data_IF_269273311406
#
_entry.id   IF_269273311406
#
_cell.length_a   1.000
_cell.length_b   1.000
_cell.length_c   1.000
_cell.angle_alpha   90.00
_cell.angle_beta   90.00
_cell.angle_gamma   90.00
#
_symmetry.space_group_name_H-M   'P 1'
#
loop_
_entity.id
_entity.type
_entity.pdbx_description
1 polymer ?
#
# COMPACT_ATOMS: atom_id res chain seq x y z
N UNK A 1 24.80 67.66 98.69
CA UNK A 1 23.89 67.69 97.99
C UNK A 1 24.08 67.99 96.64
N UNK A 2 24.16 66.36 95.73
CA UNK A 2 23.55 66.15 94.88
C UNK A 2 23.08 66.86 93.83
N UNK A 3 23.06 66.27 92.55
CA UNK A 3 23.66 65.26 91.63
C UNK A 3 24.17 65.17 90.49
N UNK A 4 24.47 64.15 89.85
CA UNK A 4 24.95 63.81 88.43
C UNK A 4 23.78 63.49 87.77
N UNK A 5 23.20 64.46 86.87
CA UNK A 5 22.48 64.16 85.51
C UNK A 5 23.51 63.10 84.69
N UNK A 6 22.68 61.57 84.44
CA UNK A 6 23.19 60.79 83.53
C UNK A 6 22.17 60.85 82.55
N UNK A 7 23.00 60.91 81.32
CA UNK A 7 22.14 60.76 80.30
C UNK A 7 22.05 59.56 79.82
N UNK A 8 21.15 58.99 79.17
CA UNK A 8 20.77 57.51 79.13
C UNK A 8 20.74 57.71 77.53
N UNK A 9 21.93 57.11 77.40
CA UNK A 9 21.83 56.39 75.88
C UNK A 9 20.11 55.42 75.09
N UNK A 10 19.42 56.06 74.00
CA UNK A 10 18.87 54.85 73.84
C UNK A 10 19.46 53.59 72.93
N UNK A 11 19.98 52.78 73.47
CA UNK A 11 20.67 51.65 72.65
C UNK A 11 19.70 50.38 72.17
N UNK A 12 18.69 50.18 73.06
CA UNK A 12 17.86 49.09 73.21
C UNK A 12 16.84 49.13 71.71
N UNK A 13 16.48 50.02 70.78
CA UNK A 13 15.40 50.08 70.15
C UNK A 13 16.23 49.94 68.82
N UNK A 14 17.03 50.36 68.41
CA UNK A 14 18.36 49.80 67.38
C UNK A 14 18.80 48.76 67.29
N UNK A 15 18.91 47.91 68.51
CA UNK A 15 19.59 46.27 68.40
C UNK A 15 17.71 45.53 68.13
N UNK A 16 16.97 45.97 68.28
CA UNK A 16 15.55 45.01 68.49
C UNK A 16 14.86 45.45 66.80
N UNK A 17 15.44 46.98 66.60
CA UNK A 17 15.21 46.73 64.63
C UNK A 17 15.79 45.72 63.76
N UNK A 18 17.24 45.92 64.36
CA UNK A 18 18.21 45.39 63.29
C UNK A 18 17.68 43.78 63.73
N UNK A 19 17.63 43.27 64.83
CA UNK A 19 17.08 41.29 65.31
C UNK A 19 15.89 41.12 64.37
N UNK A 20 15.17 42.35 64.16
CA UNK A 20 13.86 41.83 63.59
C UNK A 20 13.85 41.91 62.10
N UNK A 21 15.06 43.01 61.52
CA UNK A 21 15.70 42.85 59.79
C UNK A 21 15.86 41.45 59.83
N UNK A 22 16.66 41.45 60.28
CA UNK A 22 17.37 40.29 60.25
C UNK A 22 16.94 38.60 60.15
N UNK A 23 15.23 38.62 61.32
CA UNK A 23 14.78 37.59 61.27
C UNK A 23 14.17 37.36 60.10
N UNK A 24 13.70 38.61 59.72
CA UNK A 24 12.51 38.80 58.13
C UNK A 24 13.53 38.28 57.20
N UNK A 25 14.95 38.58 57.14
CA UNK A 25 15.75 38.15 55.86
C UNK A 25 15.80 36.78 56.27
N UNK A 26 16.26 36.37 57.19
CA UNK A 26 16.52 34.60 57.21
C UNK A 26 15.31 33.52 57.13
N UNK A 27 14.01 34.42 57.44
CA UNK A 27 12.75 33.65 57.35
C UNK A 27 12.42 33.70 55.40
N UNK A 28 12.17 34.93 55.10
CA UNK A 28 12.69 35.00 53.55
C UNK A 28 13.96 33.62 52.69
N UNK A 29 15.27 33.53 53.63
CA UNK A 29 15.54 32.96 52.05
C UNK A 29 15.70 31.87 52.96
N UNK A 30 15.05 31.28 53.92
CA UNK A 30 14.64 29.81 54.09
C UNK A 30 13.48 29.44 53.27
N UNK A 31 12.45 30.62 53.20
CA UNK A 31 11.33 30.45 52.66
C UNK A 31 11.59 30.47 50.89
N UNK A 32 12.43 30.83 50.67
CA UNK A 32 13.11 30.95 49.02
C UNK A 32 13.87 29.71 48.55
N UNK A 33 14.27 29.37 49.88
CA UNK A 33 15.40 27.82 49.48
C UNK A 33 14.20 26.81 49.67
N UNK A 34 13.21 26.40 51.11
CA UNK A 34 11.96 25.39 50.65
C UNK A 34 11.82 25.26 49.32
N UNK A 35 10.72 26.91 48.71
CA UNK A 35 10.23 26.68 47.76
C UNK A 35 10.93 26.49 46.23
N UNK A 36 12.27 26.88 46.57
CA UNK A 36 13.17 26.15 45.03
C UNK A 36 13.37 24.25 45.32
N UNK A 37 13.76 23.73 46.68
CA UNK A 37 13.79 22.61 46.77
C UNK A 37 12.33 21.51 46.40
N UNK A 38 11.43 22.70 46.78
CA UNK A 38 10.19 22.14 46.18
C UNK A 38 10.03 21.77 44.80
N UNK A 39 9.99 22.86 44.17
CA UNK A 39 10.08 23.40 42.61
C UNK A 39 11.32 22.33 41.76
N UNK A 40 12.45 21.65 42.12
CA UNK A 40 13.32 20.85 42.01
C UNK A 40 12.68 19.45 42.14
N UNK A 41 11.84 19.67 43.66
CA UNK A 41 11.29 17.62 43.51
C UNK A 41 10.20 17.92 42.38
N UNK A 42 9.17 19.04 42.10
CA UNK A 42 8.17 18.43 40.98
C UNK A 42 8.69 18.41 39.56
N UNK A 43 9.98 19.49 39.51
CA UNK A 43 10.41 19.01 38.43
C UNK A 43 10.80 17.42 37.71
N UNK A 44 11.42 17.01 38.91
CA UNK A 44 12.02 15.95 38.99
C UNK A 44 11.36 14.66 38.83
N UNK A 45 9.62 15.00 39.82
CA UNK A 45 8.89 13.86 39.60
C UNK A 45 8.20 14.03 38.43
N UNK A 46 7.99 15.25 37.85
CA UNK A 46 7.55 15.41 35.93
C UNK A 46 8.26 15.01 34.87
N UNK A 47 9.55 14.42 35.53
CA UNK A 47 10.84 13.95 34.74
C UNK A 47 10.63 12.50 34.61
N UNK A 48 10.53 12.17 35.60
CA UNK A 48 10.70 10.70 35.68
C UNK A 48 9.26 10.17 35.19
N UNK A 49 8.04 10.69 35.43
CA UNK A 49 6.54 10.17 35.28
C UNK A 49 6.71 10.46 33.63
N UNK A 50 7.45 11.58 32.81
CA UNK A 50 7.29 11.42 31.41
C UNK A 50 7.83 10.17 30.60
N UNK A 51 9.38 10.42 31.32
CA UNK A 51 10.59 9.25 31.16
C UNK A 51 9.65 7.93 31.26
N UNK A 52 8.86 7.45 32.31
CA UNK A 52 7.80 5.91 32.85
C UNK A 52 7.37 5.94 31.21
N UNK A 53 6.36 6.62 31.36
CA UNK A 53 5.25 6.75 29.98
C UNK A 53 6.14 6.92 28.94
N UNK A 54 6.77 7.36 28.28
CA UNK A 54 7.63 7.44 27.20
C UNK A 54 8.12 5.65 27.22
N UNK A 55 8.68 5.47 27.84
CA UNK A 55 9.13 3.88 27.79
C UNK A 55 8.49 3.00 27.87
N UNK A 56 7.05 3.22 28.63
CA UNK A 56 6.11 2.51 28.04
C UNK A 56 5.48 2.45 26.82
N UNK A 57 5.20 3.65 26.16
CA UNK A 57 5.15 3.68 24.85
C UNK A 57 5.76 2.89 23.69
N UNK A 58 7.70 3.19 23.88
CA UNK A 58 8.57 2.11 23.21
C UNK A 58 7.91 0.46 23.66
N UNK A 59 7.75 0.22 24.93
CA UNK A 59 7.55 -1.15 24.96
C UNK A 59 5.79 -0.98 24.57
N UNK A 60 5.02 -0.38 24.27
CA UNK A 60 4.10 -0.83 23.37
C UNK A 60 4.20 -0.70 22.25
N UNK A 61 4.87 -0.05 21.30
CA UNK A 61 5.56 -0.51 20.31
C UNK A 61 6.33 -1.31 20.11
N UNK A 62 6.76 -1.57 20.51
CA UNK A 62 7.65 -3.09 20.37
C UNK A 62 6.89 -4.36 20.45
N UNK A 63 6.12 -4.46 21.19
CA UNK A 63 4.87 -5.19 21.39
C UNK A 63 4.51 -5.60 20.45
N UNK A 64 3.99 -4.54 20.16
CA UNK A 64 2.68 -4.21 18.72
C UNK A 64 3.75 -4.57 17.44
N UNK A 65 5.01 -4.26 17.12
CA UNK A 65 5.44 -5.13 16.25
C UNK A 65 5.89 -6.75 16.55
N UNK A 66 6.10 -7.22 17.68
CA UNK A 66 6.43 -8.66 17.89
C UNK A 66 5.03 -9.43 17.72
N UNK A 67 3.54 -8.51 18.07
CA UNK A 67 2.36 -9.24 17.44
C UNK A 67 2.23 -9.37 15.84
N UNK A 68 2.80 -8.11 14.86
CA UNK A 68 2.88 -8.52 13.73
C UNK A 68 3.21 -9.77 13.24
N UNK A 69 2.32 -10.38 12.30
CA UNK A 69 2.06 -11.95 11.48
C UNK A 69 3.36 -11.36 10.59
N UNK A 70 4.01 -12.78 10.37
CA UNK A 70 5.17 -12.71 9.67
C UNK A 70 4.70 -12.64 8.15
N UNK A 71 3.47 -13.01 7.51
CA UNK A 71 3.15 -13.50 5.97
C UNK A 71 1.76 -12.67 5.88
N UNK A 72 1.31 -12.28 4.60
CA UNK A 72 -0.13 -11.68 4.00
C UNK A 72 -0.98 -11.96 4.35
N UNK A 73 -1.38 -13.37 5.03
CA UNK A 73 -2.55 -13.68 4.90
C UNK A 73 -2.96 -13.34 6.52
N UNK A 74 -2.24 -13.56 7.43
CA UNK A 74 -2.60 -13.10 8.56
C UNK A 74 -2.43 -11.91 8.92
N UNK A 75 -1.43 -11.20 8.15
CA UNK A 75 -1.86 -9.72 8.46
C UNK A 75 -2.93 -8.87 8.14
N UNK A 76 -3.57 -9.40 7.00
CA UNK A 76 -4.77 -8.72 5.88
C UNK A 76 -5.96 -9.15 6.62
N UNK A 77 -6.09 -10.54 7.84
CA UNK A 77 -6.76 -10.39 8.63
C UNK A 77 -6.88 -9.82 9.67
N UNK A 78 -5.45 -9.36 10.39
CA UNK A 78 -5.58 -8.60 11.12
C UNK A 78 -6.07 -7.28 10.95
N UNK A 79 -5.59 -6.47 9.62
CA UNK A 79 -5.70 -5.29 8.91
C UNK A 79 -7.59 -5.14 9.11
N UNK A 80 -8.64 -6.35 8.76
CA UNK A 80 -9.67 -6.41 8.42
C UNK A 80 -10.66 -6.00 9.68
N UNK A 81 -9.69 -5.97 11.19
CA UNK A 81 -10.44 -5.89 12.61
C UNK A 81 -10.14 -4.01 12.31
N UNK A 82 -11.41 -3.24 12.22
CA UNK A 82 -11.37 -2.05 12.47
C UNK A 82 -11.13 -1.86 13.99
N UNK A 83 -10.73 -0.16 13.67
CA UNK A 83 -10.49 0.47 15.04
C UNK A 83 -10.37 1.85 14.25
N UNK A 84 -11.02 3.20 14.94
CA UNK A 84 -10.66 4.29 15.01
C UNK A 84 -9.28 5.05 14.38
N UNK A 85 -9.25 5.69 13.48
CA UNK A 85 -7.60 6.13 13.12
C UNK A 85 -7.39 7.10 14.04
N UNK A 86 -6.10 7.23 14.07
CA UNK A 86 -5.36 8.44 14.76
C UNK A 86 -5.79 10.21 14.29
N UNK A 87 -6.15 10.87 15.32
CA UNK A 87 -5.62 12.67 14.40
C UNK A 87 -4.40 12.41 13.48
N UNK A 88 -5.37 13.21 12.21
CA UNK A 88 -4.73 13.42 10.78
C UNK A 88 -4.84 12.69 9.79
N UNK A 89 -4.92 11.80 10.13
CA UNK A 89 -5.38 10.15 9.40
C UNK A 89 -7.05 9.78 8.94
N UNK A 90 -7.61 10.43 7.76
CA UNK A 90 -9.10 10.29 7.51
C UNK A 90 -9.20 10.41 6.09
N UNK A 91 -10.64 9.70 5.65
CA UNK A 91 -10.89 9.24 4.10
C UNK A 91 -10.67 7.62 4.51
N UNK A 92 -11.31 7.44 2.85
CA UNK A 92 -11.24 6.24 2.78
C UNK A 92 -9.95 5.55 2.30
N UNK A 93 -9.11 6.05 1.76
CA UNK A 93 -7.97 5.34 1.54
C UNK A 93 -7.23 4.77 2.94
N UNK A 94 -7.72 5.34 4.02
CA UNK A 94 -6.71 5.37 5.58
C UNK A 94 -7.24 3.71 5.68
N UNK A 95 -7.08 2.42 6.14
CA UNK A 95 -7.20 1.53 7.58
C UNK A 95 -6.58 1.75 8.25
N UNK A 96 -7.43 1.42 9.45
CA UNK A 96 -6.95 1.27 10.84
C UNK A 96 -7.39 0.10 11.28
N UNK A 97 -6.24 -0.35 12.50
CA UNK A 97 -6.99 -1.55 13.05
C UNK A 97 -6.06 -1.64 14.36
N UNK A 98 -6.75 -2.21 15.40
CA UNK A 98 -6.03 -2.07 16.64
C UNK A 98 -5.15 -3.52 16.76
N UNK A 99 -3.88 -3.40 17.17
CA UNK A 99 -3.67 -4.48 17.50
C UNK A 99 -3.38 -5.09 18.46
N UNK A 100 -3.34 -6.31 19.30
CA UNK A 100 -3.82 -6.63 20.31
C UNK A 100 -2.24 -6.86 20.79
N UNK A 101 -2.55 -6.40 22.41
CA UNK A 101 -0.85 -5.95 22.70
C UNK A 101 -1.45 -6.64 24.74
N UNK A 102 -0.59 -7.81 24.77
CA UNK A 102 -0.42 -8.21 25.87
C UNK A 102 -0.45 -7.07 27.30
N UNK A 103 -0.82 -7.67 28.50
CA UNK A 103 -0.09 -6.54 29.12
C UNK A 103 1.07 -6.62 29.95
N UNK A 104 2.02 -5.75 30.46
CA UNK A 104 3.04 -5.99 30.43
C UNK A 104 3.12 -6.10 32.47
N UNK A 105 3.68 -7.19 33.16
CA UNK A 105 3.42 -7.96 34.02
C UNK A 105 3.96 -6.87 35.11
N UNK A 106 5.21 -5.61 34.63
CA UNK A 106 5.94 -5.12 35.62
C UNK A 106 4.97 -3.79 35.23
N UNK A 107 4.34 -3.77 34.44
CA UNK A 107 3.89 -1.94 34.79
C UNK A 107 2.27 -2.51 34.02
N UNK A 108 1.59 -3.10 35.49
CA UNK A 108 -0.12 -3.09 35.87
C UNK A 108 -0.71 -1.90 35.34
N UNK A 109 -0.28 -0.77 36.04
CA UNK A 109 -1.11 0.73 36.31
C UNK A 109 -0.59 1.61 34.89
N UNK A 110 -0.22 0.71 33.40
CA UNK A 110 0.13 1.60 32.39
C UNK A 110 -1.29 1.03 31.43
N UNK A 111 -1.99 1.72 30.95
CA UNK A 111 -2.55 1.28 29.47
C UNK A 111 -1.75 1.35 28.54
N UNK A 112 -1.76 0.39 27.59
CA UNK A 112 -0.92 0.52 26.47
C UNK A 112 -1.99 0.08 25.34
N UNK A 113 -1.49 0.84 24.57
CA UNK A 113 -2.86 0.59 23.10
C UNK A 113 -2.08 1.23 21.67
N UNK A 114 -2.05 0.02 20.62
CA UNK A 114 -1.07 0.15 19.66
C UNK A 114 -2.37 0.37 18.36
N UNK A 115 -2.10 1.27 17.10
CA UNK A 115 -2.97 1.10 16.21
C UNK A 115 -2.42 1.05 15.21
N UNK A 116 -2.14 0.50 13.73
CA UNK A 116 -2.03 -0.76 12.89
C UNK A 116 -2.37 0.38 11.78
N UNK A 117 -1.60 1.23 11.14
CA UNK A 117 -2.51 2.48 9.89
C UNK A 117 -1.68 2.24 8.50
N UNK A 118 -2.55 1.93 7.64
CA UNK A 118 -2.09 1.71 6.14
C UNK A 118 -2.40 2.34 5.03
N UNK A 119 -2.12 3.29 4.46
CA UNK A 119 -2.80 3.36 3.22
C UNK A 119 -2.78 2.59 1.74
N UNK A 120 -4.34 2.28 1.50
CA UNK A 120 -4.60 1.44 0.72
C UNK A 120 -4.43 1.10 -0.80
N UNK A 121 -3.98 2.88 -0.79
CA UNK A 121 -3.90 3.44 -2.43
C UNK A 121 -2.33 3.41 -3.06
N UNK A 122 -1.56 4.53 -1.71
CA UNK A 122 -0.30 4.88 -2.51
C UNK A 122 0.78 3.85 -1.67
N UNK A 123 0.55 3.16 -0.66
CA UNK A 123 1.97 2.90 0.32
C UNK A 123 0.87 1.06 1.04
N UNK A 124 0.55 0.19 0.54
CA UNK A 124 -0.69 -0.47 0.84
C UNK A 124 0.65 -1.73 1.27
N UNK A 125 1.38 -1.72 0.98
CA UNK A 125 2.71 -2.58 1.62
C UNK A 125 3.45 -1.63 2.94
N UNK A 126 3.33 -0.33 3.07
CA UNK A 126 3.68 0.18 4.03
C UNK A 126 2.53 0.07 5.32
N UNK A 127 3.46 -0.17 6.48
CA UNK A 127 2.34 0.14 8.18
C UNK A 127 3.12 0.87 8.99
N UNK A 128 2.40 1.72 9.52
CA UNK A 128 3.10 2.67 10.72
C UNK A 128 1.94 2.57 11.86
N UNK A 129 2.80 2.03 12.81
CA UNK A 129 2.18 1.68 14.20
C UNK A 129 1.96 2.85 15.05
N UNK A 130 1.14 3.12 15.49
CA UNK A 130 0.93 4.15 16.39
C UNK A 130 0.62 4.01 18.00
N UNK A 131 1.82 4.09 18.59
CA UNK A 131 2.04 3.14 20.02
C UNK A 131 1.45 4.25 20.89
N UNK A 132 1.03 4.12 21.88
CA UNK A 132 0.62 5.01 23.14
C UNK A 132 0.64 4.09 24.30
N UNK A 133 0.75 4.93 25.59
CA UNK A 133 0.75 4.52 26.86
C UNK A 133 -0.01 6.09 27.62
N UNK A 134 -0.29 5.29 28.63
CA UNK A 134 -0.99 6.38 29.45
C UNK A 134 -1.22 5.58 31.26
N UNK A 135 -0.74 6.67 31.61
CA UNK A 135 -0.57 5.94 33.72
C UNK A 135 -1.91 6.45 34.17
N UNK A 136 -3.07 5.41 34.97
CA UNK A 136 -4.02 5.48 35.76
C UNK A 136 -3.80 6.63 36.62
N UNK A 137 -2.21 6.54 37.66
CA UNK A 137 -1.55 6.86 38.67
C UNK A 137 -1.35 8.81 38.56
N UNK A 138 -1.00 8.99 37.31
CA UNK A 138 -0.22 10.36 37.08
C UNK A 138 -0.66 11.13 36.14
N UNK A 139 -1.49 10.75 35.12
CA UNK A 139 -2.45 11.53 34.00
C UNK A 139 -0.98 11.28 33.04
N UNK A 140 0.13 10.79 33.07
CA UNK A 140 1.29 10.89 31.80
C UNK A 140 1.01 10.27 30.91
N UNK A 141 1.10 10.57 29.58
CA UNK A 141 0.36 10.03 28.52
C UNK A 141 2.16 10.01 27.40
N UNK A 142 2.21 9.42 26.79
CA UNK A 142 3.49 9.08 25.50
C UNK A 142 2.90 8.71 24.37
N UNK A 143 3.64 8.64 23.47
CA UNK A 143 3.58 8.37 22.04
C UNK A 143 4.53 8.13 21.13
N UNK A 144 4.56 7.08 20.55
CA UNK A 144 5.64 5.97 19.84
C UNK A 144 5.12 5.83 18.41
N UNK A 145 5.69 6.31 17.57
CA UNK A 145 5.44 5.67 16.01
C UNK A 145 6.34 5.22 15.71
N UNK A 146 6.43 4.51 14.40
CA UNK A 146 7.29 3.80 13.92
C UNK A 146 6.90 2.98 12.27
N UNK A 147 7.39 3.01 11.23
CA UNK A 147 6.72 2.02 10.04
C UNK A 147 7.34 1.03 9.38
N UNK A 148 7.01 0.37 9.04
CA UNK A 148 7.02 -0.98 8.80
C UNK A 148 7.05 -1.44 7.59
N UNK A 149 7.50 -1.73 6.32
CA UNK A 149 7.38 -2.88 5.56
C UNK A 149 6.65 -4.08 5.84
N UNK A 150 5.36 -4.21 5.31
CA UNK A 150 4.50 -5.68 5.57
C UNK A 150 4.29 -6.41 3.85
N UNK A 151 4.26 -7.64 4.28
CA UNK A 151 3.87 -8.42 2.55
C UNK A 151 2.68 -8.14 2.57
N UNK A 152 2.19 -7.46 2.19
CA UNK A 152 0.59 -7.19 1.56
C UNK A 152 0.41 -7.04 0.19
N UNK A 153 0.92 -6.81 -0.01
CA UNK A 153 1.46 -7.10 -1.77
C UNK A 153 3.24 -6.95 -2.61
N UNK A 154 3.16 -8.12 -2.96
CA UNK A 154 4.91 -8.48 -3.30
C UNK A 154 5.01 -7.25 -4.76
N UNK A 155 6.55 -7.33 -4.57
CA UNK A 155 6.78 -6.44 -6.08
C UNK A 155 6.68 -6.66 -7.38
N UNK A 156 5.93 -6.32 -8.00
CA UNK A 156 5.88 -6.32 -9.43
C UNK A 156 7.16 -6.34 -10.35
N UNK A 157 7.30 -6.90 -11.34
CA UNK A 157 8.50 -6.96 -12.29
C UNK A 157 8.78 -5.37 -13.34
N UNK A 158 9.96 -4.76 -13.23
CA UNK A 158 10.12 -3.78 -14.07
C UNK A 158 10.07 -4.06 -15.58
N UNK A 159 9.39 -3.19 -16.07
CA UNK A 159 8.88 -3.98 -17.66
C UNK A 159 9.41 -2.32 -18.88
N UNK A 160 10.59 -2.06 -19.04
CA UNK A 160 10.17 -0.92 -19.88
C UNK A 160 10.18 -0.66 -20.78
N UNK A 161 9.52 -1.51 -21.59
CA UNK A 161 8.56 -1.42 -22.56
C UNK A 161 7.72 -3.13 -22.63
N UNK A 162 6.41 -2.68 -21.79
CA UNK A 162 5.56 -3.35 -21.65
C UNK A 162 4.64 -3.64 -22.66
N UNK A 163 4.23 -4.88 -23.03
CA UNK A 163 3.52 -5.35 -24.40
C UNK A 163 1.87 -4.80 -24.33
N UNK A 164 1.39 -4.43 -25.18
CA UNK A 164 0.00 -4.18 -25.39
C UNK A 164 -1.24 -4.97 -25.13
N UNK A 165 -0.67 -6.24 -25.04
CA UNK A 165 -1.51 -7.54 -25.30
C UNK A 165 -0.49 -8.50 -24.73
N UNK A 166 -0.83 -9.39 -23.30
CA UNK A 166 -0.21 -10.33 -23.28
C UNK A 166 -0.59 -11.39 -23.09
N UNK A 167 -0.08 -12.76 -23.65
CA UNK A 167 -1.55 -13.73 -23.36
C UNK A 167 -0.79 -14.71 -23.19
N UNK A 168 -1.13 -15.88 -22.64
CA UNK A 168 -0.56 -17.48 -22.31
C UNK A 168 -1.28 -18.44 -23.64
N UNK A 169 -1.12 -18.11 -24.82
CA UNK A 169 -2.15 -18.42 -26.02
C UNK A 169 -1.75 -17.95 -27.24
N UNK A 170 -2.85 -18.39 -28.10
CA UNK A 170 -2.97 -17.71 -29.29
C UNK A 170 -4.30 -16.94 -29.61
N UNK A 171 -4.12 -15.76 -30.49
CA UNK A 171 -4.68 -15.00 -30.77
C UNK A 171 -5.48 -14.97 -32.23
N UNK A 172 -6.41 -15.12 -32.82
CA UNK A 172 -6.98 -15.02 -34.29
C UNK A 172 -8.45 -13.77 -34.07
N UNK A 173 -8.40 -13.22 -35.16
CA UNK A 173 -9.09 -12.12 -35.47
C UNK A 173 -10.56 -12.95 -36.17
N UNK A 174 -11.62 -12.61 -35.36
CA UNK A 174 -12.70 -12.67 -35.92
C UNK A 174 -13.10 -12.74 -37.56
N UNK A 175 -14.03 -13.23 -38.13
CA UNK A 175 -14.62 -12.18 -39.54
C UNK A 175 -15.54 -11.14 -39.02
N UNK A 176 -15.75 -10.07 -39.87
CA UNK A 176 -15.53 -8.67 -39.28
C UNK A 176 -15.76 -7.85 -38.44
N UNK A 177 -14.60 -8.03 -37.44
CA UNK A 177 -13.99 -7.67 -36.20
C UNK A 177 -13.83 -6.30 -36.39
N UNK A 178 -14.20 -5.61 -35.25
CA UNK A 178 -13.32 -4.22 -35.33
C UNK A 178 -12.20 -4.19 -33.93
N UNK A 179 -11.09 -4.44 -34.32
CA UNK A 179 -10.16 -4.42 -32.75
C UNK A 179 -9.01 -3.73 -33.64
N UNK A 180 -8.68 -3.17 -32.10
CA UNK A 180 -7.23 -1.95 -32.55
C UNK A 180 -6.07 -2.61 -31.22
N UNK A 181 -4.83 -2.82 -31.92
CA UNK A 181 -4.46 -3.12 -30.73
C UNK A 181 -2.98 -2.37 -31.18
N UNK A 182 -2.42 -1.45 -30.36
CA UNK A 182 -1.35 -0.06 -30.47
C UNK A 182 -0.03 -0.67 -29.40
N UNK A 183 1.09 -0.54 -30.02
CA UNK A 183 2.45 -0.73 -28.60
C UNK A 183 2.79 0.43 -28.19
N UNK A 184 3.18 0.16 -27.29
CA UNK A 184 3.72 1.03 -25.98
C UNK A 184 4.76 2.22 -27.30
N UNK A 185 4.40 3.61 -27.60
CA UNK A 185 5.47 4.01 -28.71
C UNK A 185 6.28 5.24 -28.22
N UNK A 186 7.60 5.14 -28.22
CA UNK A 186 8.55 6.56 -28.02
C UNK A 186 8.45 7.39 -27.85
N UNK A 187 7.90 7.95 -29.46
CA UNK A 187 7.35 9.65 -29.66
C UNK A 187 6.34 9.26 -30.77
N UNK A 188 5.31 10.15 -30.36
CA UNK A 188 4.23 10.78 -31.36
C UNK A 188 2.89 10.17 -30.75
N UNK A 189 1.91 10.14 -31.44
CA UNK A 189 0.41 10.13 -31.47
C UNK A 189 0.44 8.30 -30.76
N UNK A 190 -0.42 7.48 -30.25
CA UNK A 190 -1.01 6.48 -29.87
C UNK A 190 -1.48 5.79 -31.13
N UNK A 191 -0.80 4.66 -31.69
CA UNK A 191 -1.25 3.83 -32.62
C UNK A 191 -0.70 4.58 -34.17
N UNK A 192 0.47 5.55 -34.29
CA UNK A 192 0.83 5.89 -35.48
C UNK A 192 2.38 6.51 -34.85
N UNK A 193 2.99 6.49 -33.99
CA UNK A 193 4.18 6.76 -33.66
C UNK A 193 4.92 5.33 -33.57
N UNK A 194 6.43 5.80 -33.14
CA UNK A 194 7.24 4.05 -33.19
C UNK A 194 7.39 3.56 -31.86
N UNK A 195 7.03 2.17 -31.98
CA UNK A 195 6.88 1.44 -31.21
C UNK A 195 7.95 1.50 -30.24
N UNK A 196 7.85 1.62 -29.26
CA UNK A 196 9.39 0.73 -27.83
C UNK A 196 9.08 -0.01 -27.21
N UNK A 197 7.88 -0.98 -27.99
CA UNK A 197 7.86 -2.11 -27.30
C UNK A 197 6.72 -3.44 -28.39
N UNK A 198 6.83 -4.52 -27.98
CA UNK A 198 5.38 -5.14 -28.52
C UNK A 198 4.47 -4.63 -28.52
N UNK A 199 3.69 -5.24 -29.51
CA UNK A 199 2.35 -5.21 -29.83
C UNK A 199 1.93 -6.26 -29.02
N UNK A 200 1.99 -7.26 -29.25
CA UNK A 200 1.21 -8.33 -28.32
C UNK A 200 2.64 -9.43 -28.48
N UNK A 201 2.87 -10.20 -27.14
CA UNK A 201 3.36 -10.80 -26.48
C UNK A 201 3.26 -12.01 -25.93
N UNK A 202 3.03 -13.36 -26.23
CA UNK A 202 2.69 -15.00 -26.08
C UNK A 202 3.80 -15.33 -25.33
N UNK A 203 2.94 -16.06 -24.32
CA UNK A 203 4.11 -16.92 -24.15
C UNK A 203 3.86 -18.35 -23.93
N UNK A 204 2.73 -18.78 -24.60
CA UNK A 204 2.34 -20.26 -25.38
C UNK A 204 2.03 -19.91 -27.19
N UNK A 205 2.69 -20.95 -27.61
CA UNK A 205 2.78 -21.54 -29.50
C UNK A 205 2.43 -22.82 -29.48
N UNK A 206 1.14 -23.16 -30.22
CA UNK A 206 1.60 -24.88 -30.16
C UNK A 206 2.70 -25.17 -31.00
N UNK A 207 3.74 -26.46 -31.13
CA UNK A 207 4.59 -26.99 -31.75
C UNK A 207 3.89 -28.05 -32.32
N UNK A 208 3.47 -27.29 -33.68
CA UNK A 208 2.85 -28.43 -34.51
C UNK A 208 3.49 -29.39 -35.41
N UNK A 209 4.76 -29.02 -35.29
CA UNK A 209 5.43 -30.39 -36.15
C UNK A 209 6.50 -30.89 -35.06
N UNK A 210 6.04 -30.65 -33.63
CA UNK A 210 6.95 -31.54 -32.51
C UNK A 210 8.15 -31.54 -32.86
N UNK A 211 8.98 -30.62 -33.12
CA UNK A 211 10.39 -30.89 -32.87
C UNK A 211 11.17 -29.73 -32.05
N UNK A 212 10.46 -29.59 -31.00
CA UNK A 212 10.72 -28.97 -29.43
C UNK A 212 11.24 -26.82 -29.84
N UNK A 213 11.14 -26.92 -31.31
CA UNK A 213 11.16 -25.50 -31.62
C UNK A 213 10.13 -24.79 -32.35
N UNK A 214 9.88 -23.33 -31.74
CA UNK A 214 8.93 -22.38 -32.50
C UNK A 214 9.34 -21.88 -33.50
N UNK A 215 8.95 -22.06 -34.88
CA UNK A 215 9.05 -21.36 -36.26
C UNK A 215 8.29 -19.86 -36.11
N UNK A 216 9.20 -18.83 -37.13
CA UNK A 216 8.02 -17.99 -37.17
C UNK A 216 6.71 -18.28 -37.88
N UNK A 217 6.52 -19.29 -38.47
CA UNK A 217 5.56 -19.71 -39.21
C UNK A 217 3.99 -19.86 -38.11
N UNK A 218 4.78 -21.07 -37.17
CA UNK A 218 3.83 -21.39 -36.14
C UNK A 218 3.47 -20.06 -35.49
N UNK A 219 4.46 -18.88 -35.15
CA UNK A 219 4.40 -17.64 -34.24
C UNK A 219 2.96 -16.61 -35.28
N UNK A 220 2.90 -16.79 -36.48
CA UNK A 220 2.11 -16.19 -37.42
C UNK A 220 0.97 -16.54 -37.33
N UNK A 221 0.99 -17.70 -37.01
CA UNK A 221 -0.45 -18.27 -37.10
C UNK A 221 -1.08 -18.73 -35.90
N UNK A 222 -0.04 -18.40 -34.71
CA UNK A 222 -0.97 -18.59 -33.86
C UNK A 222 -1.43 -16.63 -33.30
N UNK A 223 -0.55 -16.02 -34.11
CA UNK A 223 -0.68 -14.19 -33.86
C UNK A 223 -1.34 -13.67 -35.31
N UNK A 224 -2.68 -13.99 -35.55
CA UNK A 224 -3.23 -14.02 -36.48
C UNK A 224 -3.72 -12.81 -36.16
N UNK A 225 -3.53 -11.83 -36.30
CA UNK A 225 -4.33 -10.29 -36.21
C UNK A 225 -3.81 -9.62 -37.49
N UNK A 226 -5.08 -9.24 -38.16
CA UNK A 226 -4.92 -8.12 -39.26
C UNK A 226 -3.68 -6.99 -39.17
N UNK A 227 -3.03 -6.61 -40.18
CA UNK A 227 -1.77 -5.50 -40.04
C UNK A 227 -2.85 -3.95 -39.70
N UNK A 228 -3.72 -3.90 -40.31
CA UNK A 228 -4.86 -2.84 -39.88
C UNK A 228 -5.81 -2.82 -38.24
N UNK A 229 -5.22 -4.12 -37.90
CA UNK A 229 -5.89 -4.36 -36.66
C UNK A 229 -4.48 -3.98 -35.27
N UNK A 230 -2.87 -3.81 -36.16
CA UNK A 230 -2.06 -3.49 -35.44
C UNK A 230 -1.44 -2.21 -36.23
N UNK A 231 -2.19 -1.00 -36.02
CA UNK A 231 -1.66 0.40 -36.16
C UNK A 231 -0.17 1.12 -35.53
N UNK A 232 0.40 1.05 -35.88
CA UNK A 232 1.69 1.95 -34.83
C UNK A 232 2.92 1.26 -34.85
N UNK A 233 3.01 -0.07 -35.39
CA UNK A 233 3.67 -1.61 -35.68
C UNK A 233 3.80 -1.62 -34.08
N UNK A 234 4.85 -2.08 -33.79
CA UNK A 234 5.20 -3.19 -32.53
C UNK A 234 5.20 -4.45 -33.52
N UNK A 235 6.28 -5.32 -32.56
CA UNK A 235 6.41 -6.56 -33.11
C UNK A 235 5.33 -7.47 -32.18
N UNK A 236 5.00 -8.57 -33.10
CA UNK A 236 4.56 -9.83 -32.56
C UNK A 236 5.28 -10.75 -31.84
N UNK A 237 5.46 -11.42 -30.67
CA UNK A 237 6.84 -11.92 -29.81
C UNK A 237 5.99 -12.58 -29.35
N UNK A 238 6.85 -14.18 -29.17
CA UNK A 238 6.63 -15.50 -28.07
C UNK A 238 7.70 -16.39 -28.21
N UNK A 239 7.58 -17.29 -27.60
CA UNK A 239 8.61 -18.36 -27.41
C UNK A 239 9.59 -19.13 -28.38
N UNK A 240 10.57 -19.20 -28.44
CA UNK A 240 11.54 -19.96 -29.56
C UNK A 240 12.10 -21.23 -29.47
N UNK A 241 11.07 -21.64 -28.61
CA UNK A 241 11.15 -23.22 -27.76
C UNK A 241 9.82 -23.69 -27.27
N UNK A 242 9.24 -25.06 -27.48
CA UNK A 242 7.89 -25.71 -27.20
C UNK A 242 7.54 -25.12 -25.41
N UNK A 243 6.32 -24.84 -25.11
CA UNK A 243 6.69 -24.49 -23.55
C UNK A 243 5.50 -25.36 -22.96
N UNK A 244 5.42 -26.05 -22.16
CA UNK A 244 4.26 -26.63 -21.39
C UNK A 244 3.23 -25.67 -20.87
N UNK A 245 2.09 -26.18 -21.31
CA UNK A 245 1.09 -25.18 -20.75
C UNK A 245 0.35 -25.48 -19.84
N UNK A 246 0.19 -27.26 -20.06
CA UNK A 246 -0.95 -27.48 -19.22
C UNK A 246 0.04 -28.20 -17.97
N UNK A 247 0.02 -28.43 -17.02
CA UNK A 247 -1.53 -27.43 -15.94
C UNK A 247 -0.93 -26.19 -15.97
N UNK A 248 -1.56 -25.11 -15.92
CA UNK A 248 -1.84 -24.26 -16.24
C UNK A 248 -0.46 -23.48 -15.75
N UNK A 249 0.46 -22.90 -16.10
CA UNK A 249 1.45 -22.51 -16.13
C UNK A 249 1.22 -20.59 -15.27
N UNK A 250 0.34 -20.23 -15.68
CA UNK A 250 -0.18 -18.86 -15.27
C UNK A 250 1.56 -17.53 -16.35
N UNK A 251 1.91 -18.16 -17.19
CA UNK A 251 3.49 -17.29 -17.61
C UNK A 251 3.02 -15.81 -17.57
N UNK A 252 2.17 -15.28 -18.66
CA UNK A 252 1.60 -14.00 -18.90
C UNK A 252 1.14 -13.22 -17.62
N UNK A 253 0.44 -13.43 -16.38
CA UNK A 253 0.46 -13.03 -15.04
C UNK A 253 1.57 -12.56 -14.63
N UNK A 254 2.52 -14.24 -14.31
CA UNK A 254 3.74 -13.88 -13.77
C UNK A 254 4.86 -13.43 -14.37
N UNK A 255 4.77 -12.91 -16.01
CA UNK A 255 4.90 -11.65 -16.63
C UNK A 255 4.90 -10.28 -16.33
N UNK A 256 3.60 -10.01 -15.90
CA UNK A 256 2.64 -8.62 -15.76
C UNK A 256 3.05 -8.37 -14.12
N UNK A 257 3.36 -9.47 -13.04
CA UNK A 257 2.88 -9.16 -11.60
C UNK A 257 3.72 -9.63 -11.30
N UNK A 258 4.44 -10.51 -11.65
CA UNK A 258 6.11 -11.22 -10.43
C UNK A 258 5.52 -11.75 -9.53
N UNK A 259 6.12 -11.71 -8.48
CA UNK A 259 5.44 -12.63 -7.32
C UNK A 259 3.96 -12.04 -6.38
N UNK A 260 3.27 -11.15 -6.90
CA UNK A 260 2.06 -10.65 -6.55
C UNK A 260 1.27 -11.86 -6.80
N UNK A 261 0.64 -11.81 -5.75
CA UNK A 261 0.01 -13.04 -5.39
C UNK A 261 -1.82 -12.79 -5.85
N UNK A 262 -2.63 -13.38 -6.23
CA UNK A 262 -4.04 -13.80 -6.75
C UNK A 262 -5.00 -13.03 -4.95
N UNK A 263 -4.32 -14.09 -4.27
CA UNK A 263 -5.11 -13.54 -2.50
C UNK A 263 -4.32 -12.09 -2.14
N UNK A 264 -3.12 -11.77 -2.45
CA UNK A 264 -2.56 -9.85 -2.15
C UNK A 264 -3.90 -9.11 -2.84
N UNK A 265 -4.11 -9.72 -4.38
CA UNK A 265 -4.78 -8.56 -5.16
C UNK A 265 -6.07 -9.03 -4.68
N UNK A 266 -6.93 -9.60 -4.24
CA UNK A 266 -8.15 -9.90 -3.38
C UNK A 266 -8.23 -9.27 -2.50
N UNK A 267 -7.46 -9.91 -1.22
CA UNK A 267 -7.37 -8.95 -0.11
C UNK A 267 -6.88 -7.27 -0.26
N UNK A 268 -6.28 -6.81 -1.11
CA UNK A 268 -6.55 -5.68 -1.55
C UNK A 268 -7.60 -5.04 -2.14
N UNK A 269 -8.09 -5.42 -3.11
CA UNK A 269 -9.36 -5.55 -3.70
C UNK A 269 -10.77 -4.88 -2.76
N UNK A 270 -10.64 -5.95 -1.53
CA UNK A 270 -11.57 -6.13 -0.68
C UNK A 270 -11.40 -4.95 0.67
N UNK A 271 -9.82 -4.82 0.85
CA UNK A 271 -9.87 -3.40 1.77
C UNK A 271 -10.16 -2.54 1.32
N UNK A 272 -9.77 -2.02 -0.08
CA UNK A 272 -10.27 -1.01 -0.85
C UNK A 272 -11.98 -0.77 -0.56
N UNK A 273 -12.69 -1.54 -1.10
CA UNK A 273 -14.44 -1.81 -0.91
C UNK A 273 -14.94 -1.69 0.05
N UNK A 274 -14.08 -2.53 1.42
CA UNK A 274 -14.76 -2.48 2.62
C UNK A 274 -14.50 -0.93 3.45
N UNK A 275 -13.11 -0.02 3.07
CA UNK A 275 -13.17 0.93 3.70
C UNK A 275 -13.73 2.05 2.92
N UNK A 276 -14.89 2.21 1.81
CA UNK A 276 -15.54 2.74 1.57
C UNK A 276 -14.75 3.34 -0.06
N UNK A 277 -13.76 3.07 -0.97
CA UNK A 277 -13.27 3.51 -1.63
C UNK A 277 -14.11 3.03 -3.15
N UNK A 278 -14.35 4.47 -4.17
CA UNK A 278 -15.57 3.76 -5.00
C UNK A 278 -14.72 4.62 -6.26
N UNK A 279 -15.10 4.63 -7.68
CA UNK A 279 -14.81 5.16 -8.68
C UNK A 279 -14.85 6.86 -8.86
N UNK A 280 -15.57 6.72 -7.79
CA UNK A 280 -16.14 8.75 -7.35
C UNK A 280 -15.23 9.77 -6.23
N UNK A 281 -14.65 8.26 -5.05
CA UNK A 281 -13.42 9.20 -4.36
C UNK A 281 -12.73 9.58 -4.50
N UNK A 282 -12.29 10.53 -3.54
CA UNK A 282 -10.83 10.83 -3.74
C UNK A 282 -10.27 10.67 -2.68
N UNK A 283 -8.83 9.43 -3.07
CA UNK A 283 -8.71 8.68 -4.01
C UNK A 283 -9.25 7.78 -4.56
N UNK A 284 -9.73 7.65 -5.58
CA UNK A 284 -10.48 6.59 -6.51
C UNK A 284 -10.16 5.25 -6.19
N UNK A 285 -10.60 4.67 -6.01
CA UNK A 285 -10.51 2.88 -6.06
C UNK A 285 -9.52 1.84 -7.18
N UNK A 286 -8.98 1.75 -6.77
CA UNK A 286 -7.81 1.35 -8.08
C UNK A 286 -7.12 -0.08 -8.34
N UNK A 287 -8.01 -0.95 -7.33
CA UNK A 287 -7.95 -2.92 -7.39
C UNK A 287 -9.26 -2.99 -7.26
N UNK A 288 -9.85 -3.62 -8.64
CA UNK A 288 -10.94 -4.36 -8.40
C UNK A 288 -10.81 -5.84 -8.92
N UNK A 289 -11.21 -6.81 -7.80
CA UNK A 289 -11.18 -8.61 -7.89
C UNK A 289 -12.51 -8.81 -8.13
N UNK A 290 -12.92 -9.54 -9.46
CA UNK A 290 -14.48 -9.74 -9.57
C UNK A 290 -14.62 -11.38 -10.19
N UNK A 291 -15.10 -11.37 -9.47
CA UNK A 291 -15.75 -13.14 -9.15
C UNK A 291 -17.00 -13.17 -9.57
N UNK A 292 -17.87 -12.51 -10.38
CA UNK A 292 -18.94 -12.20 -10.81
C UNK A 292 -18.84 -13.24 -12.30
N UNK A 293 -19.39 -13.89 -13.00
CA UNK A 293 -19.83 -13.68 -14.84
C UNK A 293 -20.57 -12.96 -15.51
N UNK A 294 -20.88 -11.93 -14.55
CA UNK A 294 -21.68 -11.05 -15.34
C UNK A 294 -21.01 -9.90 -16.38
N UNK A 295 -20.77 -9.83 -17.74
CA UNK A 295 -20.76 -8.60 -18.27
C UNK A 295 -20.51 -7.26 -17.54
N UNK A 296 -19.03 -7.25 -17.47
CA UNK A 296 -18.36 -5.17 -17.11
C UNK A 296 -18.75 -3.66 -18.01
N UNK A 297 -19.55 -3.28 -17.38
CA UNK A 297 -20.18 -2.25 -17.45
C UNK A 297 -19.84 -0.92 -17.10
N UNK A 298 -18.86 -0.51 -16.76
CA UNK A 298 -18.37 0.57 -15.04
C UNK A 298 -16.64 0.80 -16.30
N UNK A 299 -16.48 2.20 -16.06
CA UNK A 299 -15.31 2.83 -17.10
C UNK A 299 -14.98 3.11 -15.59
N UNK A 300 -13.29 2.88 -15.58
CA UNK A 300 -12.49 2.80 -14.24
C UNK A 300 -11.30 3.65 -14.66
N UNK A 301 -10.13 3.94 -14.00
CA UNK A 301 -9.16 4.94 -14.01
C UNK A 301 -8.96 5.63 -14.53
N UNK A 302 -8.38 6.73 -14.83
CA UNK A 302 -7.53 7.59 -14.99
C UNK A 302 -6.19 7.75 -15.58
N UNK A 303 -5.46 8.88 -16.26
CA UNK A 303 -4.15 8.75 -16.18
C UNK A 303 -3.07 9.08 -15.47
N UNK A 304 -3.73 9.50 -13.93
CA UNK A 304 -2.98 10.29 -12.81
C UNK A 304 -3.37 9.25 -12.04
N UNK A 305 -4.43 8.34 -12.06
CA UNK A 305 -4.88 7.19 -11.14
C UNK A 305 -5.63 5.95 -11.84
N UNK A 306 -4.66 5.91 -12.24
CA UNK A 306 -4.65 4.03 -13.51
C UNK A 306 -5.60 2.89 -12.45
N UNK A 307 -6.60 2.06 -13.10
CA UNK A 307 -7.20 0.91 -12.33
C UNK A 307 -6.41 -0.31 -12.86
N UNK A 308 -6.33 -1.50 -11.78
CA UNK A 308 -6.56 -2.79 -12.58
C UNK A 308 -7.67 -3.44 -12.15
N UNK A 309 -8.22 -4.33 -13.19
CA UNK A 309 -9.25 -4.84 -13.50
C UNK A 309 -9.43 -6.68 -13.43
N UNK A 310 -9.08 -7.24 -12.55
CA UNK A 310 -9.03 -8.99 -12.42
C UNK A 310 -10.51 -9.21 -12.30
N UNK A 311 -10.76 -9.99 -13.53
CA UNK A 311 -11.67 -11.17 -13.45
C UNK A 311 -11.03 -12.47 -13.24
N UNK A 312 -11.56 -12.85 -12.00
CA UNK A 312 -10.70 -13.97 -11.80
C UNK A 312 -11.51 -15.53 -12.20
N UNK A 313 -10.78 -16.42 -11.93
CA UNK A 313 -11.33 -17.87 -12.37
C UNK A 313 -12.35 -17.95 -12.20
N UNK A 314 -13.10 -17.68 -11.01
CA UNK A 314 -14.73 -18.24 -10.56
C UNK A 314 -15.43 -16.82 -11.77
N UNK A 315 -15.14 -15.66 -11.97
CA UNK A 315 -15.77 -15.30 -13.07
C UNK A 315 -15.77 -15.35 -14.35
N UNK A 316 -14.49 -16.33 -14.77
CA UNK A 316 -14.25 -16.86 -15.72
C UNK A 316 -14.49 -18.49 -15.52
N UNK A 317 -14.86 -18.87 -14.94
CA UNK A 317 -15.71 -20.53 -14.55
C UNK A 317 -15.86 -21.02 -15.80
N UNK A 318 -16.89 -20.59 -16.77
CA UNK A 318 -17.54 -21.17 -17.89
C UNK A 318 -16.94 -20.18 -18.92
N UNK A 319 -17.23 -18.93 -18.88
CA UNK A 319 -17.38 -18.30 -19.92
C UNK A 319 -16.47 -17.03 -19.49
N UNK A 320 -15.34 -16.09 -19.30
CA UNK A 320 -14.62 -14.52 -19.34
C UNK A 320 -15.93 -13.62 -19.64
N UNK A 321 -16.26 -12.82 -19.28
CA UNK A 321 -16.85 -11.78 -18.42
C UNK A 321 -16.55 -10.84 -19.81
N UNK A 322 -17.33 -10.25 -20.96
CA UNK A 322 -17.29 -8.88 -21.85
C UNK A 322 -16.95 -7.79 -21.00
N UNK A 323 -16.55 -7.07 -21.83
CA UNK A 323 -16.40 -5.47 -21.39
C UNK A 323 -17.45 -4.92 -22.66
N UNK A 324 -18.48 -3.97 -22.02
CA UNK A 324 -19.32 -3.14 -23.13
C UNK A 324 -18.68 -2.18 -23.53
N UNK A 325 -18.85 -1.88 -25.37
CA UNK A 325 -18.09 -1.22 -25.98
C UNK A 325 -18.08 0.35 -25.75
N UNK A 326 -18.74 0.73 -24.43
CA UNK A 326 -18.96 2.12 -24.04
C UNK A 326 -17.94 2.16 -22.82
N UNK A 327 -16.90 1.21 -22.34
CA UNK A 327 -16.48 1.03 -21.39
C UNK A 327 -15.54 1.69 -21.66
N UNK A 328 -14.45 2.06 -20.74
CA UNK A 328 -13.33 2.84 -21.18
C UNK A 328 -12.37 2.73 -19.85
N UNK A 329 -11.20 1.50 -19.85
CA UNK A 329 -10.40 1.40 -18.63
C UNK A 329 -9.08 2.16 -18.76
N UNK A 330 -8.60 2.69 -18.22
CA UNK A 330 -7.08 3.52 -17.60
C UNK A 330 -6.91 2.71 -16.95
N UNK A 331 -5.38 1.62 -17.65
CA UNK A 331 -4.95 0.52 -16.87
C UNK A 331 -4.74 -0.71 -17.03
N UNK A 332 -4.94 -1.15 -16.12
CA UNK A 332 -4.81 -2.46 -16.68
C UNK A 332 -5.51 -3.55 -16.28
N UNK A 333 -5.97 -4.65 -17.72
CA UNK A 333 -7.06 -5.72 -17.16
C UNK A 333 -6.66 -7.22 -17.67
N UNK A 334 -7.23 -8.00 -16.35
CA UNK A 334 -6.16 -9.25 -16.19
C UNK A 334 -7.23 -10.05 -16.21
N UNK A 335 -7.57 -10.88 -17.24
CA UNK A 335 -8.34 -12.52 -17.09
C UNK A 335 -7.92 -13.74 -17.17
N UNK A 336 -8.34 -14.36 -16.21
CA UNK A 336 -7.90 -15.79 -15.69
C UNK A 336 -8.90 -16.64 -16.09
N UNK A 337 -9.09 -17.03 -17.69
CA UNK A 337 -9.53 -18.37 -17.88
C UNK A 337 -8.38 -19.72 -17.68
N UNK A 338 -7.80 -19.76 -16.71
CA UNK A 338 -7.32 -21.01 -16.79
C UNK A 338 -6.52 -21.54 -17.71
N UNK A 339 -5.96 -21.23 -18.50
CA UNK A 339 -5.28 -21.91 -19.55
C UNK A 339 -6.53 -22.50 -20.58
N UNK A 340 -7.93 -22.42 -20.87
CA UNK A 340 -8.45 -22.61 -21.56
C UNK A 340 -9.00 -21.47 -22.73
N UNK A 341 -8.68 -21.83 -24.01
CA UNK A 341 -9.00 -20.78 -25.08
C UNK A 341 -10.50 -20.93 -25.11
N UNK A 342 -11.38 -21.40 -24.92
CA UNK A 342 -12.75 -21.76 -25.44
C UNK A 342 -13.63 -20.97 -24.69
N UNK A 343 -13.18 -20.41 -23.42
CA UNK A 343 -13.81 -19.60 -22.56
C UNK A 343 -13.24 -17.78 -22.57
N UNK A 344 -13.03 -17.94 -23.68
CA UNK A 344 -12.50 -16.75 -24.38
C UNK A 344 -12.85 -16.31 -25.72
N UNK A 345 -13.42 -17.34 -26.23
CA UNK A 345 -14.22 -17.55 -27.43
C UNK A 345 -15.40 -15.97 -27.56
N UNK A 346 -14.61 -15.86 -29.13
CA UNK A 346 -15.56 -14.70 -29.06
C UNK A 346 -15.66 -13.54 -28.19
N UNK A 347 -14.56 -13.23 -27.27
CA UNK A 347 -14.75 -12.03 -26.76
C UNK A 347 -14.68 -11.04 -26.97
N UNK A 348 -14.74 -9.75 -26.27
CA UNK A 348 -15.14 -8.57 -26.61
C UNK A 348 -15.21 -7.35 -25.22
N UNK A 349 -14.57 -6.36 -25.90
CA UNK A 349 -14.61 -5.11 -25.32
C UNK A 349 -14.65 -3.92 -25.66
N UNK A 350 -14.59 -2.85 -24.65
CA UNK A 350 -14.59 -0.87 -25.40
C UNK A 350 -13.05 -0.95 -25.58
N UNK A 351 -12.51 0.07 -24.73
CA UNK A 351 -10.98 0.49 -24.24
C UNK A 351 -10.64 0.46 -23.73
N UNK A 352 -9.55 -0.58 -23.79
CA UNK A 352 -8.22 -0.65 -22.23
C UNK A 352 -7.12 0.61 -22.92
N UNK A 353 -6.95 1.40 -22.04
CA UNK A 353 -5.50 2.92 -22.24
C UNK A 353 -4.56 1.87 -20.96
N UNK A 354 -3.67 1.45 -21.78
CA UNK A 354 -2.80 0.43 -20.50
C UNK A 354 -2.40 -1.06 -21.40
N UNK A 355 -3.00 -2.18 -20.48
CA UNK A 355 -2.49 -3.01 -20.51
C UNK A 355 -3.50 -4.45 -20.22
N UNK A 356 -3.90 -5.51 -21.40
CA UNK A 356 -4.41 -6.27 -21.09
C UNK A 356 -3.40 -8.07 -21.09
N UNK A 357 -4.32 -8.53 -20.18
CA UNK A 357 -3.34 -9.88 -20.06
C UNK A 357 -4.11 -10.84 -19.72
N UNK A 358 -4.26 -11.88 -20.49
CA UNK A 358 -5.23 -13.25 -20.50
C UNK A 358 -4.13 -14.60 -20.28
N UNK A 359 -4.91 -15.10 -19.27
CA UNK A 359 -4.06 -16.55 -18.37
C UNK A 359 -4.74 -17.54 -20.13
N UNK A 360 -4.71 -17.34 -21.09
CA UNK A 360 -4.79 -18.28 -22.50
C UNK A 360 -4.89 -17.31 -23.73
N UNK A 361 -5.02 -18.09 -24.29
CA UNK A 361 -5.71 -17.55 -26.35
C UNK A 361 -6.81 -16.22 -26.27
N UNK A 362 -6.54 -15.82 -27.23
CA UNK A 362 -7.82 -15.01 -27.78
C UNK A 362 -8.84 -15.67 -28.98
N UNK A 363 -9.45 -16.70 -29.12
CA UNK A 363 -9.94 -17.15 -30.17
C UNK A 363 -11.19 -16.24 -30.85
N UNK A 364 -11.21 -16.16 -32.09
CA UNK A 364 -12.48 -15.15 -33.13
C UNK A 364 -12.83 -13.86 -31.92
N UNK A 365 -11.52 -13.16 -31.92
CA UNK A 365 -11.70 -11.55 -30.79
C UNK A 365 -12.72 -11.15 -31.85
N UNK A 366 -13.94 -10.37 -31.19
CA UNK A 366 -14.59 -9.89 -32.49
C UNK A 366 -14.31 -8.32 -31.93
N UNK A 367 -14.47 -7.39 -30.90
CA UNK A 367 -14.18 -6.41 -30.93
C UNK A 367 -12.77 -5.70 -29.83
N UNK A 368 -12.81 -4.59 -29.67
CA UNK A 368 -11.71 -3.94 -28.64
C UNK A 368 -10.65 -3.23 -29.13
N UNK A 369 -10.50 -1.84 -28.10
CA UNK A 369 -9.26 -1.65 -28.00
C UNK A 369 -8.12 -1.46 -27.28
N UNK A 370 -6.77 -1.96 -27.29
CA UNK A 370 -6.16 -2.03 -26.17
C UNK A 370 -4.64 -0.97 -27.09
N UNK A 371 -4.73 0.19 -26.07
CA UNK A 371 -3.90 1.21 -26.67
C UNK A 371 -2.70 1.00 -25.24
N UNK A 372 -1.51 0.49 -25.36
CA UNK A 372 -0.34 0.68 -24.97
C UNK A 372 -0.12 2.43 -24.29
N UNK A 373 0.36 2.25 -22.47
CA UNK A 373 0.69 3.51 -22.22
C UNK A 373 1.49 3.00 -20.90
N UNK A 374 2.25 4.15 -20.73
CA UNK A 374 3.59 3.89 -19.82
C UNK A 374 2.85 3.90 -18.63
N UNK A 375 2.00 4.49 -18.11
CA UNK A 375 0.99 4.54 -16.42
C UNK A 375 0.19 3.10 -16.65
N UNK A 376 -0.23 2.75 -17.52
CA UNK A 376 -1.10 1.19 -17.56
C UNK A 376 -0.63 0.41 -16.78
N UNK A 377 0.49 -0.04 -16.09
CA UNK A 377 0.78 -0.77 -14.98
C UNK A 377 0.99 -0.11 -13.64
N UNK A 378 0.84 0.89 -13.22
CA UNK A 378 1.35 1.68 -12.09
C UNK A 378 0.23 1.56 -10.93
N UNK A 379 -1.50 1.30 -11.31
CA UNK A 379 -2.40 0.49 -10.69
C UNK A 379 -2.09 -0.14 -9.39
N UNK A 380 -0.68 -1.37 -9.71
CA UNK A 380 -0.51 -2.19 -8.88
C UNK A 380 1.43 -2.34 -8.61
N UNK A 381 2.06 -1.47 -9.15
CA UNK A 381 3.10 -1.17 -9.04
C UNK A 381 3.46 -0.33 -7.75
N UNK A 382 4.05 -1.03 -6.68
CA UNK A 382 4.54 -0.13 -5.35
C UNK A 382 6.00 -0.20 -5.16
N UNK A 383 6.50 0.85 -4.93
CA UNK A 383 7.77 1.02 -4.52
C UNK A 383 8.39 0.32 -3.51
N UNK A 384 8.99 -0.72 -3.67
CA UNK A 384 9.99 -1.58 -2.73
C UNK A 384 11.84 -0.82 -2.57
N UNK A 385 11.93 -0.40 -1.68
CA UNK A 385 13.24 0.25 -1.77
C UNK A 385 14.40 -1.30 -1.68
N UNK A 386 15.48 -1.34 -2.74
CA UNK A 386 16.52 -1.99 -3.14
C UNK A 386 16.87 -2.62 -1.76
N UNK A 387 16.93 -4.36 -1.43
CA UNK A 387 17.77 -5.02 -0.32
C UNK A 387 16.11 -5.11 0.30
N UNK A 388 15.18 -4.64 0.34
CA UNK A 388 13.71 -5.07 1.37
C UNK A 388 13.01 -6.59 0.63
N UNK A 389 12.52 -7.48 1.56
CA UNK A 389 12.19 -8.09 0.86
C UNK A 389 10.91 -8.28 1.12
N UNK A 390 9.95 -7.94 0.29
CA UNK A 390 8.74 -8.06 0.26
C UNK A 390 8.01 -9.45 0.67
N UNK A 391 9.03 -10.36 1.49
CA UNK A 391 7.79 -11.36 1.40
C UNK A 391 7.52 -11.63 2.95
N UNK A 392 8.67 -10.54 4.14
CA UNK A 392 8.37 -10.30 5.63
C UNK A 392 8.53 -9.08 6.00
N UNK A 393 8.09 -8.97 7.42
CA UNK A 393 7.70 -7.74 7.68
C UNK A 393 9.54 -6.84 8.00
N UNK A 394 9.74 -5.65 7.88
CA UNK A 394 10.91 -5.07 8.17
C UNK A 394 10.57 -3.65 8.32
N UNK A 395 11.38 -3.33 9.54
CA UNK A 395 11.42 -1.85 9.99
C UNK A 395 12.26 -1.13 8.65
N UNK A 396 11.58 0.22 8.61
CA UNK A 396 11.77 1.50 8.17
C UNK A 396 12.95 2.30 9.01
N UNK A 397 14.19 1.87 8.52
CA UNK A 397 15.52 2.92 9.49
C UNK A 397 15.02 4.71 9.47
N UNK A 398 15.07 4.68 10.24
CA UNK A 398 14.57 6.43 10.91
C UNK A 398 12.96 6.94 10.90
N UNK A 399 12.00 5.83 10.71
CA UNK A 399 10.95 6.45 10.71
C UNK A 399 10.33 6.57 12.21
N UNK A 400 11.21 5.84 13.62
CA UNK A 400 10.81 6.18 14.93
C UNK A 400 10.43 7.26 15.03
N UNK A 401 9.67 8.10 15.70
CA UNK A 401 9.28 9.51 16.37
C UNK A 401 8.39 9.27 17.51
N UNK A 402 8.89 10.49 18.14
CA UNK A 402 7.88 10.39 19.72
C UNK A 402 7.23 11.82 19.42
N UNK A 403 5.42 12.30 20.17
CA UNK A 403 5.09 13.37 20.33
C UNK A 403 4.27 13.02 19.75
N UNK A 404 2.97 14.03 19.70
CA UNK A 404 1.64 14.22 19.59
C UNK A 404 1.84 13.78 17.80
N UNK A 405 0.45 12.99 17.57
CA UNK A 405 0.46 12.61 16.04
C UNK A 405 0.37 13.83 14.68
#
# INVERSE_FOLDING_TARGET
MTALSHTQTQNGAITLLVAIGLVILASLTSFYSARSTLMDQLASQNHAHASQARLAADTALASAQAALPSTANPISALLATRAPCPAGVSGPQWQCSAVPLTPHPAMPQTQMTAIAVRDLVLSPHVLTLHASASSTVNNSKAHARESLFVPTVATAPALPAPAALVLNGCVTEAAGASLRVCPLVSQGNICAGSAKGPAVLTHFVVDTNGNGSISSAEKNACLALKTTSLPGGGSKTGPNAAVARSPCNRAAWRSVLGDITDEQLQAWSAAQEANGLTTQTKPPRSVYWIDSPADWQISVGTPETPAVVVFSAKACAQRCPRMATSVRIVGSVLLDSGCNDEKMLGWQAGTIEGQLVVESGLPEWRSGNVLAKPEGRDAYIVNWPEGIDARRVQRINGSWSEGKP
#
